data_IF_209309779024
#
_entry.id   IF_209309779024
#
_cell.length_a   1.000
_cell.length_b   1.000
_cell.length_c   1.000
_cell.angle_alpha   90.00
_cell.angle_beta   90.00
_cell.angle_gamma   90.00
#
_symmetry.space_group_name_H-M   'P 1'
#
loop_
_entity.id
_entity.type
_entity.pdbx_description
1 polymer ?
#
# COMPACT_ATOMS: atom_id res chain seq x y z
N UNK A 1 -14.63 -6.98 16.93
CA UNK A 1 -14.54 -5.96 16.23
C UNK A 1 -14.66 -6.02 14.94
N UNK A 2 -15.00 -5.14 14.25
CA UNK A 2 -15.19 -5.48 12.24
C UNK A 2 -13.87 -4.00 12.38
N UNK A 3 -12.94 -4.57 10.90
CA UNK A 3 -11.88 -3.98 10.17
C UNK A 3 -12.99 -3.49 9.16
N UNK A 4 -12.65 -2.12 9.13
CA UNK A 4 -13.94 -1.45 7.82
C UNK A 4 -12.89 -0.61 6.29
N UNK A 5 -11.36 -0.95 7.05
CA UNK A 5 -11.01 -0.08 6.04
C UNK A 5 -9.02 -0.17 6.44
N UNK A 6 -8.34 0.29 5.73
CA UNK A 6 -6.96 0.17 6.30
C UNK A 6 -6.21 1.63 5.65
N UNK A 7 -4.81 1.99 6.14
CA UNK A 7 -4.32 2.99 5.01
C UNK A 7 -2.97 2.18 4.75
N UNK A 8 -2.12 2.81 4.06
CA UNK A 8 -1.11 2.30 3.43
C UNK A 8 -0.13 3.48 2.62
N UNK A 9 1.05 3.59 2.71
CA UNK A 9 1.87 4.54 2.93
C UNK A 9 2.54 3.87 1.06
N UNK A 10 2.51 4.49 -0.14
CA UNK A 10 3.03 3.96 -1.27
C UNK A 10 3.35 4.66 -2.25
N UNK A 11 4.37 4.40 -2.76
CA UNK A 11 5.05 5.28 -4.22
C UNK A 11 5.63 4.46 -5.21
N UNK A 12 6.12 5.17 -6.13
CA UNK A 12 6.95 4.52 -7.52
C UNK A 12 7.47 3.63 -7.04
N UNK A 13 8.83 3.94 -5.58
CA UNK A 13 9.95 3.51 -5.37
C UNK A 13 9.45 3.71 -3.87
N UNK A 14 10.25 2.28 -3.90
CA UNK A 14 10.56 1.89 -2.02
C UNK A 14 11.10 2.87 -1.46
N UNK A 15 11.07 3.13 0.00
CA UNK A 15 11.84 4.24 1.04
C UNK A 15 11.26 5.16 0.73
N UNK A 16 11.89 6.01 1.25
CA UNK A 16 12.57 7.72 1.12
C UNK A 16 13.96 8.29 0.73
N UNK A 17 13.85 9.50 0.28
CA UNK A 17 15.23 10.53 0.26
C UNK A 17 14.94 11.73 1.13
N UNK A 18 16.30 12.49 1.18
CA UNK A 18 16.82 13.08 1.74
C UNK A 18 15.87 14.82 0.69
N UNK A 19 15.69 15.71 1.22
CA UNK A 19 15.49 16.81 0.32
C UNK A 19 16.48 17.85 0.83
N UNK A 20 17.93 17.16 0.05
CA UNK A 20 19.17 18.24 0.09
C UNK A 20 19.48 19.40 -0.90
N UNK A 21 19.83 20.51 -0.72
CA UNK A 21 19.82 21.40 -1.96
C UNK A 21 21.39 21.11 -2.91
N UNK A 22 21.46 21.09 -4.14
CA UNK A 22 22.17 20.89 -5.22
C UNK A 22 22.24 18.99 -5.23
N UNK A 23 21.24 18.32 -4.70
CA UNK A 23 20.88 16.64 -5.12
C UNK A 23 19.81 16.68 -5.42
N UNK A 24 20.04 16.00 -6.74
CA UNK A 24 18.86 15.30 -7.74
C UNK A 24 17.76 14.94 -7.15
N UNK A 25 16.21 14.41 -7.04
CA UNK A 25 15.71 13.85 -6.58
C UNK A 25 15.87 12.52 -7.51
N UNK A 26 15.79 11.54 -6.76
CA UNK A 26 14.56 10.32 -7.21
C UNK A 26 13.02 10.52 -7.89
N UNK A 27 12.68 10.68 -9.38
CA UNK A 27 11.10 10.88 -9.14
C UNK A 27 10.62 8.91 -8.89
N UNK A 28 9.95 9.58 -7.94
CA UNK A 28 8.45 8.46 -7.80
C UNK A 28 9.23 7.81 -5.92
N UNK A 29 10.24 8.50 -5.68
CA UNK A 29 10.72 8.34 -4.09
C UNK A 29 9.90 9.18 -2.80
N UNK A 30 9.81 8.64 -1.97
CA UNK A 30 8.94 9.92 -0.91
C UNK A 30 9.91 10.64 -0.38
N UNK A 31 10.02 12.36 0.11
CA UNK A 31 10.71 13.10 0.88
C UNK A 31 10.47 13.07 2.30
N UNK A 32 9.18 12.41 2.64
CA UNK A 32 8.76 12.36 3.76
C UNK A 32 9.29 10.88 4.90
N UNK A 33 7.95 10.20 4.61
CA UNK A 33 8.04 8.81 5.47
C UNK A 33 8.17 8.04 3.97
N UNK A 34 8.90 6.63 4.84
CA UNK A 34 9.33 5.89 4.21
C UNK A 34 8.29 4.84 3.36
N UNK A 35 7.68 4.91 2.03
CA UNK A 35 6.96 4.16 1.09
C UNK A 35 6.85 2.58 1.00
N UNK A 36 5.99 1.75 0.54
CA UNK A 36 6.71 0.60 -0.03
C UNK A 36 6.52 1.03 -1.25
N UNK A 37 7.17 0.31 -2.36
CA UNK A 37 7.15 0.42 -3.98
C UNK A 37 5.70 0.14 -5.24
N UNK A 38 5.62 0.39 -6.10
CA UNK A 38 5.23 -0.27 -6.90
C UNK A 38 4.81 -1.75 -6.82
N UNK A 39 5.97 -2.61 -6.83
CA UNK A 39 6.41 -4.12 -7.02
C UNK A 39 5.34 -4.74 -5.80
N UNK A 40 5.50 -3.98 -4.38
CA UNK A 40 4.89 -4.55 -3.43
C UNK A 40 3.63 -4.19 -2.93
N UNK A 41 3.37 -2.50 -3.72
CA UNK A 41 1.70 -2.07 -3.80
C UNK A 41 0.55 -3.27 -4.32
N UNK A 42 1.00 -3.71 -5.69
CA UNK A 42 0.34 -4.13 -6.44
C UNK A 42 -0.26 -5.53 -5.81
N UNK A 43 0.54 -6.15 -5.57
CA UNK A 43 0.21 -7.94 -4.58
C UNK A 43 -0.05 -7.58 -3.43
N UNK A 44 0.15 -6.26 -2.49
CA UNK A 44 -0.88 -6.25 -1.52
C UNK A 44 -2.08 -5.92 -1.80
N UNK A 45 -2.52 -5.14 -2.87
CA UNK A 45 -3.60 -4.39 -2.82
C UNK A 45 -4.64 -5.80 -3.51
N UNK A 46 -3.92 -6.65 -4.28
CA UNK A 46 -4.80 -8.25 -4.76
C UNK A 46 -4.78 -8.93 -3.76
N UNK A 47 -3.99 -8.89 -2.61
CA UNK A 47 -4.42 -10.03 -1.51
C UNK A 47 -5.55 -9.22 -0.63
N UNK A 48 -5.64 -7.97 -0.49
CA UNK A 48 -6.53 -7.19 0.50
C UNK A 48 -8.06 -7.24 -0.45
N UNK A 49 -7.82 -7.08 -2.24
CA UNK A 49 -9.70 -7.48 -3.02
C UNK A 49 -9.50 -8.88 -2.51
N UNK A 50 -8.75 -10.02 -2.17
CA UNK A 50 -9.05 -11.38 -2.23
C UNK A 50 -9.71 -11.57 -1.22
N UNK A 51 -9.06 -11.44 -0.02
CA UNK A 51 -9.44 -11.32 1.76
C UNK A 51 -10.95 -10.64 2.02
N UNK A 52 -11.26 -9.60 0.98
CA UNK A 52 -12.62 -9.12 0.63
C UNK A 52 -13.71 -10.01 0.30
N UNK A 53 -13.05 -10.46 -0.81
CA UNK A 53 -14.08 -11.63 -1.47
C UNK A 53 -14.54 -12.55 -0.97
N UNK A 54 -13.30 -13.03 -0.05
CA UNK A 54 -13.65 -14.69 0.97
C UNK A 54 -14.52 -14.33 1.71
N UNK A 55 -14.27 -13.36 2.91
CA UNK A 55 -15.26 -12.63 3.79
C UNK A 55 -16.61 -12.41 3.60
N UNK A 56 -17.15 -11.76 2.11
CA UNK A 56 -18.12 -12.08 1.58
C UNK A 56 -18.99 -13.17 1.31
N UNK A 57 -18.10 -14.14 0.84
CA UNK A 57 -18.76 -15.80 0.86
C UNK A 57 -18.92 -16.43 1.94
N UNK A 58 -18.35 -16.58 2.53
CA UNK A 58 -18.48 -17.00 4.25
C UNK A 58 -19.14 -16.41 4.66
N UNK A 59 -19.84 -15.33 4.43
CA UNK A 59 -21.33 -14.23 5.53
C UNK A 59 -22.25 -15.34 4.69
N UNK A 60 -22.05 -15.34 3.11
CA UNK A 60 -23.01 -15.58 2.72
C UNK A 60 -23.52 -16.92 2.74
N UNK A 61 -22.54 -17.63 3.15
CA UNK A 61 -23.36 -19.49 3.66
C UNK A 61 -23.98 -19.41 5.24
N UNK A 62 -23.29 -18.41 6.04
CA UNK A 62 -23.67 -18.31 7.32
C UNK A 62 -25.37 -18.00 7.46
N UNK A 63 -25.34 -17.24 6.28
CA UNK A 63 -26.86 -16.54 6.85
C UNK A 63 -27.84 -17.07 6.16
#
# INVERSE_FOLDING_TARGET
ERIIGVMIESHLKSGRQDLSPGKELIYGQSITDACIGWEETLPLLERFAEAVRARRIEHEVED
#
